data_IF_770680418218
#
_entry.id   IF_770680418218
#
_cell.length_a   1.000
_cell.length_b   1.000
_cell.length_c   1.000
_cell.angle_alpha   90.00
_cell.angle_beta   90.00
_cell.angle_gamma   90.00
#
_symmetry.space_group_name_H-M   'P 1'
#
loop_
_entity.id
_entity.type
_entity.pdbx_description
1 polymer ?
#
# COMPACT_ATOMS: atom_id res chain seq x y z
N UNK A 1 -18.36 41.30 6.28
CA UNK A 1 -18.12 40.01 5.94
C UNK A 1 -18.94 39.20 6.45
N UNK A 2 -19.28 37.87 5.89
CA UNK A 2 -20.28 37.09 6.34
C UNK A 2 -19.54 36.80 8.05
N UNK A 3 -20.92 36.80 8.79
CA UNK A 3 -20.13 36.47 10.24
C UNK A 3 -19.74 35.55 10.19
N UNK A 4 -18.67 35.61 11.39
CA UNK A 4 -17.36 34.06 11.50
C UNK A 4 -18.29 32.68 11.55
N UNK A 5 -19.64 32.65 11.40
CA UNK A 5 -19.87 31.35 11.64
C UNK A 5 -20.82 30.73 10.49
N UNK A 6 -20.30 31.30 9.16
CA UNK A 6 -20.81 30.65 8.10
C UNK A 6 -19.69 29.22 8.00
N UNK A 7 -18.77 29.21 8.43
CA UNK A 7 -17.71 27.98 8.64
C UNK A 7 -18.77 27.06 9.38
N UNK A 8 -19.41 27.77 10.16
CA UNK A 8 -19.87 26.77 11.10
C UNK A 8 -21.58 26.27 10.64
N UNK A 9 -21.91 26.16 9.70
CA UNK A 9 -22.90 25.66 8.92
C UNK A 9 -22.96 24.34 8.30
N UNK A 10 -23.21 23.44 9.07
CA UNK A 10 -22.44 21.82 8.27
C UNK A 10 -23.31 21.54 7.22
N UNK A 11 -24.46 22.19 7.56
CA UNK A 11 -25.50 21.62 5.87
C UNK A 11 -24.46 22.72 4.98
N UNK A 12 -24.25 23.65 5.03
CA UNK A 12 -23.31 24.61 3.78
C UNK A 12 -22.34 23.88 3.60
N UNK A 13 -21.22 23.33 4.68
CA UNK A 13 -19.97 22.72 4.84
C UNK A 13 -20.24 21.43 3.90
N UNK A 14 -21.23 20.77 4.34
CA UNK A 14 -21.75 19.14 3.41
C UNK A 14 -22.12 19.27 1.86
N UNK A 15 -23.08 20.43 1.54
CA UNK A 15 -23.27 20.57 0.42
C UNK A 15 -21.99 20.92 -0.10
N UNK A 16 -20.89 21.90 0.41
CA UNK A 16 -19.83 22.04 -0.33
C UNK A 16 -18.78 21.23 -0.63
N UNK A 17 -19.13 20.47 0.26
CA UNK A 17 -18.17 18.92 -0.09
C UNK A 17 -18.60 17.95 -0.74
N UNK A 18 -19.97 17.69 -1.15
CA UNK A 18 -20.47 16.81 -1.83
C UNK A 18 -20.32 17.63 -3.32
N UNK A 19 -20.69 18.65 -3.26
CA UNK A 19 -20.60 19.59 -4.91
C UNK A 19 -19.24 20.10 -4.88
N UNK A 20 -18.16 19.80 -4.18
CA UNK A 20 -16.16 19.79 -4.65
C UNK A 20 -16.03 17.91 -4.95
N UNK A 21 -17.08 17.33 -4.56
CA UNK A 21 -16.69 16.34 -4.67
C UNK A 21 -17.00 15.24 -6.15
N UNK A 22 -18.23 16.25 -6.81
CA UNK A 22 -18.55 16.43 -8.56
C UNK A 22 -17.94 16.88 -9.53
N UNK A 23 -16.39 17.66 -8.65
CA UNK A 23 -15.60 18.13 -9.98
C UNK A 23 -14.63 17.24 -10.11
N UNK A 24 -14.16 17.89 -11.23
CA UNK A 24 -12.77 16.60 -11.64
C UNK A 24 -11.39 16.47 -10.54
N UNK A 25 -12.01 14.48 -10.94
CA UNK A 25 -10.35 14.33 -9.57
C UNK A 25 -9.02 15.31 -9.59
N UNK A 26 -8.33 14.94 -9.18
CA UNK A 26 -6.75 15.26 -9.45
C UNK A 26 -6.39 14.10 -10.04
N UNK A 27 -6.23 14.63 -11.34
CA UNK A 27 -5.27 13.49 -12.60
C UNK A 27 -3.56 13.09 -11.94
N UNK A 28 -3.37 13.73 -10.89
CA UNK A 28 -2.10 14.00 -10.64
C UNK A 28 -2.07 13.39 -9.17
N UNK A 29 -1.33 12.65 -8.91
CA UNK A 29 -0.87 11.84 -7.12
C UNK A 29 0.11 13.35 -6.99
N UNK A 30 -0.14 13.88 -5.63
CA UNK A 30 1.27 14.47 -5.04
C UNK A 30 1.16 14.24 -3.85
N UNK A 31 0.66 13.60 -3.51
CA UNK A 31 1.14 13.08 -1.74
C UNK A 31 1.33 11.33 -1.82
N UNK A 32 1.74 11.03 -0.64
CA UNK A 32 2.37 9.67 -0.65
C UNK A 32 0.54 8.77 -0.43
N UNK A 33 1.06 7.74 -1.09
CA UNK A 33 -0.19 6.75 -1.62
C UNK A 33 0.38 5.35 -1.25
N UNK A 34 -0.14 4.39 -0.77
CA UNK A 34 0.44 2.97 -1.10
C UNK A 34 -0.76 2.85 -2.20
N UNK A 35 0.25 1.63 -2.86
CA UNK A 35 -0.29 0.80 -3.88
C UNK A 35 -1.35 0.54 -3.90
N UNK A 36 -2.13 -0.22 -3.00
CA UNK A 36 -3.19 -0.46 -2.72
C UNK A 36 -4.48 0.32 -2.53
N UNK A 37 -3.97 1.79 -2.12
CA UNK A 37 -4.84 2.95 -2.84
C UNK A 37 -5.28 3.64 -3.78
N UNK A 38 -6.45 3.98 -3.71
CA UNK A 38 -7.45 4.60 -5.02
C UNK A 38 -7.12 5.81 -4.88
N UNK A 39 -5.62 6.52 -5.83
CA UNK A 39 -5.30 7.55 -5.45
C UNK A 39 -6.08 9.23 -5.39
N UNK A 40 -7.13 8.89 -6.67
CA UNK A 40 -8.02 9.32 -6.84
C UNK A 40 -8.65 9.77 -5.47
N UNK A 41 -8.97 9.12 -4.77
CA UNK A 41 -9.99 9.01 -3.67
C UNK A 41 -8.98 9.54 -2.38
N UNK A 42 -8.19 9.46 -2.17
CA UNK A 42 -7.05 9.32 -0.72
C UNK A 42 -6.83 10.73 -1.08
N UNK A 43 -6.55 11.31 -2.77
CA UNK A 43 -5.71 12.91 -3.12
C UNK A 43 -6.91 13.55 -3.41
N UNK A 44 -8.21 13.65 -3.24
CA UNK A 44 -9.20 13.98 -4.19
C UNK A 44 -9.61 15.23 -2.57
N UNK A 45 -9.03 16.64 -2.61
CA UNK A 45 -9.56 17.56 -1.44
C UNK A 45 -9.25 18.61 -1.92
N UNK A 46 -10.10 19.86 -1.22
CA UNK A 46 -10.35 20.86 -1.53
C UNK A 46 -9.01 21.66 -1.02
N UNK A 47 -8.06 22.66 -1.77
CA UNK A 47 -6.78 23.24 -1.50
C UNK A 47 -7.14 24.81 -1.93
N UNK A 48 -7.15 25.51 -0.69
CA UNK A 48 -7.10 26.92 -1.52
C UNK A 48 -6.06 27.24 -2.46
N UNK A 49 -4.83 26.91 -2.13
CA UNK A 49 -3.58 26.98 -2.75
C UNK A 49 -2.74 25.84 -3.46
N UNK A 50 -4.01 25.08 -3.67
CA UNK A 50 -3.42 23.60 -4.08
C UNK A 50 -2.64 23.80 -5.53
N UNK A 51 -1.44 23.01 -5.93
CA UNK A 51 -0.79 22.79 -6.80
C UNK A 51 -1.13 22.64 -8.11
N UNK A 52 -1.11 22.84 -9.18
CA UNK A 52 -1.81 23.43 -10.51
C UNK A 52 -1.07 21.71 -11.09
N UNK A 53 -2.16 21.23 -12.24
CA UNK A 53 -1.93 20.02 -12.92
C UNK A 53 -0.81 20.42 -13.96
N UNK A 54 -0.11 19.80 -14.36
CA UNK A 54 0.49 19.58 -15.45
C UNK A 54 1.03 18.52 -16.46
N UNK A 55 0.97 18.27 -17.26
CA UNK A 55 0.53 17.41 -18.45
C UNK A 55 1.62 16.18 -18.38
N UNK A 56 3.05 16.82 -18.27
CA UNK A 56 3.94 16.20 -18.53
C UNK A 56 4.18 15.13 -17.14
N UNK A 57 4.21 15.86 -15.49
CA UNK A 57 3.98 14.62 -14.48
C UNK A 57 2.79 14.15 -14.50
N UNK A 58 1.83 14.45 -15.29
CA UNK A 58 0.69 13.13 -15.54
C UNK A 58 0.94 12.08 -16.35
N UNK A 59 1.92 12.46 -17.62
CA UNK A 59 2.61 11.43 -18.07
C UNK A 59 3.74 10.46 -17.21
N UNK A 60 4.19 11.36 -16.70
CA UNK A 60 5.35 10.34 -15.82
C UNK A 60 4.63 9.32 -14.58
N UNK A 61 3.78 10.11 -13.94
CA UNK A 61 2.40 8.73 -13.42
C UNK A 61 1.70 7.65 -14.02
N UNK A 62 1.76 8.11 -15.35
CA UNK A 62 1.17 7.39 -16.44
C UNK A 62 2.27 6.04 -16.92
N UNK A 63 3.14 6.37 -16.94
CA UNK A 63 4.22 5.64 -17.12
C UNK A 63 5.34 5.16 -16.39
N UNK A 64 5.39 4.99 -15.04
CA UNK A 64 5.55 4.22 -13.92
C UNK A 64 5.11 3.35 -13.14
N UNK A 65 5.35 2.51 -12.00
CA UNK A 65 4.91 1.73 -11.70
C UNK A 65 3.41 1.87 -10.69
N UNK A 66 2.10 1.29 -11.10
CA UNK A 66 0.95 1.15 -11.51
C UNK A 66 -0.10 1.32 -12.64
N UNK A 67 0.96 2.22 -13.65
CA UNK A 67 0.69 1.95 -15.21
C UNK A 67 1.50 1.31 -15.52
N UNK A 68 3.16 1.27 -15.21
CA UNK A 68 3.76 0.16 -16.51
C UNK A 68 4.33 -0.70 -15.06
N UNK A 69 4.29 -1.92 -15.43
CA UNK A 69 4.94 -3.09 -13.96
C UNK A 69 5.87 -2.75 -13.92
N UNK A 70 7.06 -2.71 -12.66
CA UNK A 70 7.68 -2.56 -12.24
C UNK A 70 8.72 -1.63 -12.62
N UNK A 71 8.60 -0.60 -13.29
CA UNK A 71 8.80 0.74 -13.81
C UNK A 71 8.89 1.61 -12.68
N UNK A 72 10.12 1.72 -11.64
CA UNK A 72 9.95 2.70 -10.95
C UNK A 72 10.28 4.38 -10.91
N UNK A 73 10.81 4.49 -12.72
CA UNK A 73 11.55 5.37 -12.61
C UNK A 73 11.43 5.83 -14.08
N UNK A 74 10.66 7.10 -14.56
CA UNK A 74 10.50 7.75 -15.42
C UNK A 74 11.45 8.14 -15.99
N UNK A 75 11.61 8.60 -17.45
CA UNK A 75 12.76 9.73 -17.62
C UNK A 75 12.48 10.70 -18.59
N UNK A 76 12.33 12.13 -19.10
CA UNK A 76 12.43 13.13 -19.55
C UNK A 76 11.83 12.56 -21.49
N UNK A 77 12.47 11.55 -21.75
CA UNK A 77 12.44 10.90 -23.14
C UNK A 77 10.86 10.34 -23.18
N UNK A 78 10.10 9.87 -21.47
CA UNK A 78 8.82 9.44 -22.15
C UNK A 78 7.87 10.39 -22.58
N UNK A 79 7.87 11.90 -21.89
CA UNK A 79 6.97 13.34 -22.13
C UNK A 79 7.17 13.30 -23.80
N UNK A 80 8.48 13.31 -24.51
CA UNK A 80 8.67 13.94 -25.90
C UNK A 80 8.48 12.36 -26.76
N UNK A 81 8.58 11.75 -26.07
CA UNK A 81 7.72 10.28 -26.84
C UNK A 81 6.23 10.23 -27.11
N UNK A 82 5.59 10.23 -25.78
CA UNK A 82 4.19 10.89 -25.69
C UNK A 82 3.52 12.04 -26.54
N UNK A 83 4.84 12.69 -26.58
CA UNK A 83 3.94 13.95 -27.45
C UNK A 83 5.07 13.48 -29.53
N UNK A 84 5.08 12.44 -29.21
CA UNK A 84 5.53 12.08 -30.61
C UNK A 84 6.73 12.03 -31.45
N UNK A 85 7.71 12.75 -30.41
CA UNK A 85 9.28 12.30 -31.30
C UNK A 85 9.34 11.23 -31.51
N UNK A 86 9.81 10.94 -32.55
CA UNK A 86 10.35 9.04 -33.19
C UNK A 86 11.82 9.27 -32.81
N UNK A 87 12.14 10.39 -32.31
CA UNK A 87 14.29 9.95 -31.95
C UNK A 87 13.77 9.72 -29.98
N UNK A 88 12.46 9.77 -29.27
CA UNK A 88 13.00 9.81 -27.85
C UNK A 88 12.31 8.32 -28.37
N UNK A 89 11.17 7.97 -29.26
CA UNK A 89 11.20 6.72 -29.36
C UNK A 89 12.13 5.62 -29.31
N UNK A 90 12.95 5.98 -30.48
CA UNK A 90 13.85 5.06 -30.88
C UNK A 90 15.03 5.15 -29.92
N UNK A 91 15.16 5.96 -29.02
CA UNK A 91 15.75 5.23 -27.19
C UNK A 91 15.32 5.09 -26.19
N UNK A 92 13.85 4.63 -26.42
CA UNK A 92 13.49 4.37 -25.44
C UNK A 92 12.86 2.87 -25.62
N UNK A 93 13.26 2.36 -26.65
CA UNK A 93 12.84 0.62 -27.78
C UNK A 93 13.27 -0.31 -26.35
N UNK A 94 14.47 0.32 -25.61
CA UNK A 94 15.37 -0.99 -24.58
C UNK A 94 14.16 -1.15 -23.71
N UNK A 95 13.64 0.21 -23.18
CA UNK A 95 12.52 0.14 -22.13
C UNK A 95 11.52 -0.76 -22.11
N UNK A 96 11.30 -0.92 -23.57
CA UNK A 96 9.88 -2.07 -23.95
C UNK A 96 10.43 -3.54 -23.33
N UNK A 97 11.73 -3.64 -24.19
CA UNK A 97 12.17 -5.16 -23.78
C UNK A 97 12.42 -5.21 -22.24
N UNK A 98 12.15 -4.46 -21.28
CA UNK A 98 12.67 -4.09 -20.40
C UNK A 98 11.62 -4.45 -19.03
N UNK A 99 10.47 -3.38 -19.41
CA UNK A 99 9.09 -2.98 -18.63
C UNK A 99 7.43 -3.64 -19.62
N UNK A 100 7.38 -4.95 -19.31
CA UNK A 100 6.33 -5.20 -19.82
C UNK A 100 4.98 -4.21 -19.59
N UNK A 101 4.41 -3.79 -20.85
CA UNK A 101 3.06 -3.03 -21.14
C UNK A 101 3.80 -1.90 -21.06
N UNK A 102 4.91 -1.24 -21.21
CA UNK A 102 5.34 0.36 -21.59
C UNK A 102 4.72 0.78 -22.82
N UNK A 103 4.95 -0.39 -24.25
CA UNK A 103 4.54 0.08 -25.54
C UNK A 103 3.05 0.46 -25.59
N UNK A 104 1.97 -0.70 -24.87
CA UNK A 104 0.71 -0.63 -25.02
C UNK A 104 0.14 0.73 -23.95
N UNK A 105 0.97 1.03 -22.64
CA UNK A 105 0.87 2.27 -22.15
C UNK A 105 0.79 3.74 -22.77
N UNK A 106 2.03 3.74 -23.57
CA UNK A 106 2.82 4.56 -24.17
C UNK A 106 1.63 5.18 -25.26
N UNK A 107 1.27 4.24 -25.62
CA UNK A 107 0.66 4.65 -26.86
C UNK A 107 -0.68 5.22 -26.90
N UNK A 108 -1.19 4.53 -25.20
CA UNK A 108 -2.95 5.09 -25.08
C UNK A 108 -2.30 6.66 -24.98
N UNK A 109 -1.32 6.95 -24.26
CA UNK A 109 -0.92 8.79 -23.66
C UNK A 109 -0.50 9.17 -25.04
N UNK A 110 -0.32 8.49 -26.39
CA UNK A 110 0.31 9.42 -27.65
C UNK A 110 -1.19 9.44 -27.90
N UNK A 111 -2.14 8.57 -28.21
CA UNK A 111 -3.40 8.73 -28.10
C UNK A 111 -4.06 9.78 -27.45
N UNK A 112 -4.27 9.48 -26.13
CA UNK A 112 -4.72 10.83 -25.65
C UNK A 112 -4.41 11.69 -25.84
N UNK A 113 -2.82 12.58 -25.74
CA UNK A 113 -2.59 14.04 -26.10
C UNK A 113 -2.46 13.89 -27.46
N UNK A 114 -2.60 13.05 -28.33
CA UNK A 114 -2.23 14.04 -30.04
C UNK A 114 -4.27 13.56 -30.28
N UNK A 115 -5.21 13.51 -29.17
CA UNK A 115 -6.22 13.64 -29.67
C UNK A 115 -6.73 15.23 -28.96
N UNK A 116 -5.81 15.89 -28.56
CA UNK A 116 -5.81 17.17 -27.99
C UNK A 116 -5.77 18.32 -29.44
N UNK A 117 -6.55 19.04 -28.84
CA UNK A 117 -6.69 20.31 -30.13
C UNK A 117 -5.77 21.32 -29.66
N UNK A 118 -5.75 22.72 -30.56
CA UNK A 118 -5.01 23.53 -30.63
C UNK A 118 -5.60 24.39 -29.27
N UNK A 119 -6.70 24.61 -29.24
CA UNK A 119 -7.08 24.93 -28.00
C UNK A 119 -6.84 24.07 -26.54
N UNK A 120 -6.79 23.26 -26.58
CA UNK A 120 -6.39 22.65 -25.64
C UNK A 120 -4.76 23.05 -25.05
N UNK A 121 -4.20 22.81 -26.24
CA UNK A 121 -2.80 23.44 -25.96
C UNK A 121 -2.52 24.59 -25.40
N UNK A 122 -3.34 25.56 -25.59
CA UNK A 122 -3.24 26.77 -25.28
C UNK A 122 -3.90 27.91 -24.51
N UNK A 123 -4.77 26.68 -23.81
CA UNK A 123 -5.00 26.67 -22.41
C UNK A 123 -4.49 27.90 -21.19
N UNK A 124 -3.28 27.90 -21.20
CA UNK A 124 -2.54 28.28 -20.30
C UNK A 124 -1.26 28.91 -20.83
N UNK A 125 0.12 29.60 -20.00
CA UNK A 125 1.16 29.65 -20.71
C UNK A 125 2.13 28.40 -20.51
N UNK A 126 1.61 27.82 -19.27
CA UNK A 126 2.11 26.54 -19.15
C UNK A 126 2.46 24.92 -20.51
N UNK A 127 0.89 24.90 -20.50
CA UNK A 127 0.93 24.52 -22.04
C UNK A 127 1.29 24.75 -23.04
N UNK A 128 0.94 26.43 -23.17
CA UNK A 128 1.63 27.05 -24.25
C UNK A 128 3.11 26.58 -24.48
N UNK A 129 3.39 26.84 -23.59
CA UNK A 129 5.27 26.49 -23.20
C UNK A 129 5.48 25.79 -24.04
N UNK A 130 4.88 24.33 -23.66
CA UNK A 130 5.86 23.01 -24.11
C UNK A 130 4.81 22.43 -25.69
N UNK A 131 3.60 23.03 -26.07
CA UNK A 131 3.40 22.87 -27.16
C UNK A 131 3.97 24.16 -28.52
N UNK A 132 4.56 24.90 -27.98
CA UNK A 132 5.94 25.59 -28.79
C UNK A 132 7.29 25.25 -29.18
N UNK A 133 7.30 23.55 -28.23
CA UNK A 133 8.47 22.95 -28.30
C UNK A 133 8.07 21.68 -29.55
N UNK A 134 6.85 21.06 -29.56
CA UNK A 134 6.35 20.65 -30.21
C UNK A 134 7.14 20.42 -31.73
N UNK A 135 7.27 20.99 -32.45
CA UNK A 135 8.24 21.53 -33.42
C UNK A 135 9.49 21.16 -33.36
N UNK A 136 10.44 21.04 -32.57
CA UNK A 136 11.62 20.32 -32.03
C UNK A 136 11.53 19.04 -32.62
N UNK A 137 10.70 18.49 -31.97
CA UNK A 137 10.15 17.28 -31.66
C UNK A 137 10.62 16.17 -33.10
N UNK A 138 9.73 17.07 -34.59
CA UNK A 138 9.85 16.67 -36.00
C UNK A 138 10.75 16.26 -36.45
N UNK A 139 11.56 14.95 -36.94
CA UNK A 139 12.46 15.42 -37.96
C UNK A 139 12.17 16.44 -38.82
N UNK A 140 13.07 16.88 -39.78
CA UNK A 140 13.23 17.90 -40.62
C UNK A 140 13.27 16.79 -41.98
N UNK A 141 12.74 17.71 -42.92
CA UNK A 141 12.56 16.63 -44.35
C UNK A 141 12.52 17.32 -45.30
N UNK A 142 12.72 17.04 -46.34
CA UNK A 142 13.15 17.08 -48.00
C UNK A 142 12.87 18.99 -48.04
N UNK A 143 13.28 19.60 -48.11
CA UNK A 143 13.27 20.70 -48.41
C UNK A 143 13.76 22.08 -47.22
N UNK A 144 14.27 21.19 -46.02
CA UNK A 144 15.54 22.03 -44.80
C UNK A 144 16.97 21.86 -45.24
N UNK A 145 17.47 22.89 -44.87
CA UNK A 145 19.01 22.23 -44.81
C UNK A 145 19.31 21.18 -44.80
N UNK A 146 20.38 20.68 -45.25
CA UNK A 146 20.73 19.72 -45.63
C UNK A 146 21.08 18.59 -43.97
N UNK A 147 21.92 19.94 -43.32
CA UNK A 147 22.51 19.67 -42.00
C UNK A 147 21.06 18.84 -40.94
N UNK A 148 19.87 19.78 -41.06
CA UNK A 148 18.53 19.42 -40.63
C UNK A 148 18.04 18.31 -40.48
N UNK A 149 18.73 17.73 -41.54
CA UNK A 149 17.85 16.59 -42.39
C UNK A 149 18.64 14.97 -41.28
N UNK A 150 19.93 15.49 -40.32
CA UNK A 150 20.32 14.46 -39.52
C UNK A 150 20.08 13.83 -38.61
N UNK A 151 20.18 12.44 -38.24
CA UNK A 151 19.33 12.08 -36.60
C UNK A 151 20.49 12.81 -35.56
N UNK A 152 21.49 13.37 -35.87
CA UNK A 152 22.51 14.27 -34.48
C UNK A 152 22.02 15.72 -34.88
N UNK A 153 21.17 16.34 -35.83
CA UNK A 153 20.48 17.62 -36.05
C UNK A 153 19.23 17.22 -34.75
N UNK A 154 18.00 16.13 -35.12
CA UNK A 154 17.14 15.97 -34.38
C UNK A 154 17.42 15.71 -33.07
N UNK A 155 18.51 14.86 -32.73
CA UNK A 155 18.87 14.61 -31.01
C UNK A 155 19.11 15.99 -30.60
N UNK A 156 19.81 16.70 -31.37
CA UNK A 156 20.36 17.97 -30.47
C UNK A 156 18.91 18.33 -30.29
N UNK A 157 17.96 18.66 -31.74
CA UNK A 157 16.60 19.36 -31.21
C UNK A 157 15.73 19.13 -30.16
N UNK A 158 15.81 17.55 -29.69
CA UNK A 158 15.03 16.82 -28.74
C UNK A 158 16.11 17.41 -27.34
N UNK A 159 17.09 17.29 -27.19
CA UNK A 159 18.24 17.62 -26.09
C UNK A 159 17.65 19.41 -25.87
N UNK A 160 17.20 20.13 -26.78
CA UNK A 160 17.18 21.85 -26.74
C UNK A 160 15.51 21.76 -26.12
N UNK A 161 14.63 20.94 -26.79
CA UNK A 161 13.36 20.33 -25.74
C UNK A 161 13.59 20.27 -24.59
N UNK A 162 14.27 19.45 -23.99
CA UNK A 162 14.08 18.76 -22.95
C UNK A 162 14.88 19.81 -22.03
N UNK A 163 15.86 20.34 -22.55
CA UNK A 163 16.33 21.60 -21.43
C UNK A 163 14.82 22.61 -21.25
N UNK A 164 14.62 23.37 -22.18
CA UNK A 164 13.64 24.06 -21.95
C UNK A 164 12.57 23.75 -20.82
N UNK A 165 12.13 22.30 -21.09
CA UNK A 165 11.19 21.66 -20.14
C UNK A 165 11.68 21.65 -19.30
N UNK A 166 12.99 21.60 -18.71
CA UNK A 166 13.67 20.94 -17.22
C UNK A 166 13.46 22.69 -16.58
N UNK A 167 13.98 23.77 -17.37
CA UNK A 167 13.45 25.18 -16.85
C UNK A 167 12.07 25.67 -16.39
N UNK A 168 11.11 25.27 -17.16
CA UNK A 168 9.98 25.38 -17.28
C UNK A 168 9.49 24.39 -15.62
N UNK A 169 9.76 23.33 -15.79
CA UNK A 169 9.88 22.64 -14.31
C UNK A 169 10.27 23.50 -13.10
N UNK A 170 11.88 23.74 -13.57
CA UNK A 170 12.30 24.27 -11.92
C UNK A 170 10.96 25.95 -11.64
N UNK A 171 10.53 26.73 -12.56
CA UNK A 171 10.31 28.51 -12.73
C UNK A 171 9.22 27.58 -12.04
N UNK A 172 8.40 26.98 -12.33
CA UNK A 172 6.65 26.44 -11.72
C UNK A 172 6.60 25.48 -10.36
N UNK A 173 7.78 24.90 -9.72
CA UNK A 173 8.03 24.02 -9.07
C UNK A 173 7.21 24.15 -7.22
N UNK A 174 7.07 25.43 -6.92
CA UNK A 174 6.28 25.44 -5.68
C UNK A 174 4.70 25.83 -6.07
N UNK A 175 4.62 25.84 -7.30
CA UNK A 175 3.12 26.17 -7.97
C UNK A 175 2.48 24.78 -8.52
N UNK A 176 3.25 23.97 -9.23
CA UNK A 176 2.93 22.87 -9.96
C UNK A 176 3.17 21.52 -9.29
N UNK A 177 2.46 20.72 -9.18
CA UNK A 177 2.05 19.28 -8.59
C UNK A 177 3.49 18.44 -9.07
N UNK A 178 4.70 17.83 -8.07
CA UNK A 178 5.98 17.08 -8.30
C UNK A 178 4.86 16.08 -8.56
N UNK A 179 5.26 14.80 -9.31
CA UNK A 179 5.12 13.62 -9.00
C UNK A 179 6.04 12.89 -8.18
N UNK A 180 5.65 11.97 -6.63
CA UNK A 180 5.86 11.40 -6.10
C UNK A 180 6.42 9.44 -6.05
N UNK A 181 7.89 9.26 -5.61
CA UNK A 181 7.64 8.16 -5.48
C UNK A 181 7.88 7.26 -4.44
N UNK A 182 6.73 6.61 -3.91
CA UNK A 182 7.10 6.27 -2.02
C UNK A 182 8.25 5.43 -2.03
N UNK A 183 8.51 5.99 -0.35
CA UNK A 183 10.07 5.50 0.26
C UNK A 183 9.78 3.95 1.01
N UNK A 184 10.50 3.04 0.66
CA UNK A 184 11.40 2.96 -0.34
C UNK A 184 11.08 1.55 -1.43
N UNK A 185 10.21 1.77 -2.07
CA UNK A 185 9.45 0.49 -2.98
C UNK A 185 9.29 -1.11 -2.78
N UNK A 186 8.39 -1.11 -2.09
CA UNK A 186 7.61 -2.47 -2.08
C UNK A 186 7.85 -3.24 -3.61
N UNK A 187 8.01 -4.35 -3.44
CA UNK A 187 7.95 -5.05 -4.60
C UNK A 187 6.76 -5.31 -4.78
N UNK A 188 6.02 -5.33 -6.23
CA UNK A 188 4.79 -6.05 -6.77
C UNK A 188 3.84 -6.89 -5.47
N UNK A 189 3.14 -6.06 -5.17
CA UNK A 189 1.72 -7.59 -4.49
C UNK A 189 0.98 -7.73 -5.50
N UNK A 190 1.29 -9.71 -4.94
CA UNK A 190 -0.14 -10.16 -5.27
C UNK A 190 -1.17 -10.44 -4.44
N UNK A 191 -2.40 -10.23 -4.73
CA UNK A 191 -3.43 -10.31 -3.86
C UNK A 191 -3.22 -11.04 -3.15
N UNK A 192 -3.84 -10.73 -1.80
CA UNK A 192 -3.36 -11.69 -0.57
C UNK A 192 -4.47 -12.24 -0.53
N UNK A 193 -4.46 -13.58 0.39
CA UNK A 193 -5.81 -14.59 0.21
C UNK A 193 -6.35 -14.58 2.29
N UNK A 194 -7.51 -14.16 1.93
CA UNK A 194 -8.03 -14.54 3.75
C UNK A 194 -8.23 -15.95 3.87
N UNK A 195 -7.53 -16.63 4.82
CA UNK A 195 -7.63 -17.96 5.17
C UNK A 195 -9.80 -18.30 4.99
N UNK A 196 -9.93 -19.43 4.53
CA UNK A 196 -11.78 -19.24 4.22
C UNK A 196 -12.24 -20.34 5.21
N UNK A 197 -12.16 -19.29 6.85
CA UNK A 197 -12.82 -19.84 7.56
C UNK A 197 -13.86 -18.66 8.32
N UNK A 198 -15.34 -18.35 7.32
CA UNK A 198 -16.31 -17.66 7.90
C UNK A 198 -17.17 -17.09 8.56
N UNK A 199 -16.47 -18.65 9.18
CA UNK A 199 -17.58 -18.93 10.41
C UNK A 199 -16.89 -18.09 11.58
N UNK A 200 -15.75 -18.43 11.80
CA UNK A 200 -14.49 -17.94 12.73
C UNK A 200 -14.83 -16.41 12.87
N UNK A 201 -14.56 -15.87 11.46
CA UNK A 201 -15.17 -14.29 11.62
C UNK A 201 -16.14 -13.87 11.78
N UNK A 202 -17.41 -14.40 11.71
CA UNK A 202 -18.87 -14.08 11.76
C UNK A 202 -19.06 -14.15 13.40
N UNK A 203 -18.05 -15.05 14.20
CA UNK A 203 -18.45 -15.91 15.83
C UNK A 203 -17.19 -14.40 16.69
N UNK A 204 -16.05 -13.96 15.73
CA UNK A 204 -15.38 -12.90 16.19
C UNK A 204 -15.86 -11.32 16.37
N UNK A 205 -16.90 -10.76 15.28
CA UNK A 205 -17.31 -10.28 15.18
C UNK A 205 -18.80 -10.06 16.04
N UNK A 206 -19.14 -10.99 16.20
CA UNK A 206 -20.02 -11.40 16.89
C UNK A 206 -19.69 -11.36 18.26
N UNK A 207 -18.69 -12.07 18.47
CA UNK A 207 -18.19 -11.47 20.20
C UNK A 207 -17.79 -10.25 20.37
N UNK A 208 -17.28 -9.20 19.71
CA UNK A 208 -16.85 -8.34 20.05
C UNK A 208 -18.05 -7.09 20.42
N UNK A 209 -19.39 -7.54 19.14
CA UNK A 209 -20.62 -6.96 19.25
C UNK A 209 -20.95 -7.09 20.89
N UNK A 210 -20.85 -8.10 21.38
CA UNK A 210 -21.40 -8.67 22.27
C UNK A 210 -20.69 -7.97 23.81
N UNK A 211 -19.24 -7.30 23.31
CA UNK A 211 -18.76 -7.32 24.78
C UNK A 211 -18.94 -5.48 24.74
N UNK A 212 -19.49 -4.65 23.11
CA UNK A 212 -19.98 -3.52 23.35
C UNK A 212 -21.31 -3.32 23.90
N UNK A 213 -22.16 -4.08 23.45
CA UNK A 213 -23.45 -3.93 24.29
C UNK A 213 -23.58 -4.10 25.73
N UNK A 214 -22.58 -5.47 26.03
CA UNK A 214 -22.22 -5.77 27.94
C UNK A 214 -21.72 -4.34 28.56
N UNK A 215 -20.59 -3.82 27.80
CA UNK A 215 -20.27 -3.06 28.74
C UNK A 215 -20.99 -1.28 28.37
N UNK A 216 -22.00 -1.38 27.44
CA UNK A 216 -22.03 0.02 27.52
C UNK A 216 -23.75 -0.24 28.12
N UNK A 217 -24.32 -1.57 28.04
CA UNK A 217 -25.73 -1.69 29.24
C UNK A 217 -24.63 -1.65 30.87
N UNK A 218 -24.10 -1.69 30.90
CA UNK A 218 -23.22 -1.62 32.52
C UNK A 218 -22.62 -0.29 32.62
N UNK A 219 -22.82 0.73 31.52
CA UNK A 219 -21.88 2.22 31.93
C UNK A 219 -20.37 1.99 32.23
N UNK A 220 -19.92 1.01 31.60
CA UNK A 220 -18.72 0.78 31.60
C UNK A 220 -17.69 0.68 30.05
N UNK A 221 -18.66 1.32 29.10
CA UNK A 221 -18.17 1.17 27.50
C UNK A 221 -17.53 2.95 27.62
N UNK A 222 -16.07 2.99 27.35
CA UNK A 222 -15.54 3.90 27.04
C UNK A 222 -15.73 4.49 25.43
N UNK A 223 -15.73 5.67 25.23
CA UNK A 223 -16.31 6.38 23.61
C UNK A 223 -14.87 5.74 23.17
N UNK A 224 -13.38 5.63 23.59
CA UNK A 224 -12.36 5.46 22.63
C UNK A 224 -12.65 4.55 22.32
N UNK A 225 -12.91 3.17 23.48
CA UNK A 225 -13.36 1.90 23.34
C UNK A 225 -14.41 1.81 22.75
N UNK A 226 -15.45 2.14 22.38
CA UNK A 226 -16.48 1.66 21.36
C UNK A 226 -16.28 2.43 20.33
N UNK A 227 -15.26 3.30 19.92
CA UNK A 227 -15.14 3.27 18.33
C UNK A 227 -14.03 2.18 17.92
N UNK A 228 -12.99 2.04 18.40
CA UNK A 228 -12.43 0.53 18.06
C UNK A 228 -12.60 -0.39 18.30
N UNK A 229 -13.78 -0.96 19.46
CA UNK A 229 -14.16 -2.39 19.19
C UNK A 229 -14.94 -2.30 17.91
N UNK A 230 -16.20 -1.37 17.46
CA UNK A 230 -16.40 -0.95 16.30
C UNK A 230 -16.04 -1.51 15.08
N UNK A 231 -14.78 -0.97 15.40
CA UNK A 231 -13.74 -0.87 13.85
C UNK A 231 -13.34 -2.41 13.69
N UNK A 232 -12.90 -3.26 14.92
CA UNK A 232 -12.58 -4.69 14.77
C UNK A 232 -13.46 -5.77 14.39
N UNK A 233 -14.63 -5.24 14.55
CA UNK A 233 -16.10 -5.70 14.62
C UNK A 233 -16.31 -5.93 13.19
N UNK A 234 -16.17 -4.94 12.81
CA UNK A 234 -16.16 -4.61 11.19
C UNK A 234 -14.81 -5.32 10.00
N UNK A 235 -13.68 -5.44 11.17
CA UNK A 235 -12.81 -6.00 10.25
C UNK A 235 -13.15 -7.64 10.24
N UNK A 236 -13.51 -8.27 11.47
CA UNK A 236 -13.90 -9.59 11.04
C UNK A 236 -15.38 -9.54 10.54
N UNK A 237 -16.20 -8.51 10.02
CA UNK A 237 -17.21 -8.84 9.20
C UNK A 237 -17.09 -8.96 7.69
N UNK A 238 -15.71 -7.75 7.42
CA UNK A 238 -15.28 -7.60 6.00
C UNK A 238 -14.41 -9.35 5.92
N UNK A 239 -13.82 -9.76 6.46
CA UNK A 239 -12.92 -11.08 6.45
C UNK A 239 -13.90 -12.03 6.63
N UNK A 240 -14.90 -11.89 6.81
CA UNK A 240 -16.26 -13.28 6.70
C UNK A 240 -16.60 -12.86 5.28
N UNK A 241 -17.57 -11.93 4.93
CA UNK A 241 -17.23 -11.43 3.08
C UNK A 241 -16.34 -12.26 2.58
N UNK A 242 -15.59 -11.91 2.65
CA UNK A 242 -14.32 -12.05 1.65
C UNK A 242 -13.87 -13.37 1.30
N UNK A 243 -13.94 -14.32 2.47
CA UNK A 243 -13.64 -15.43 2.74
C UNK A 243 -15.23 -16.61 2.48
N UNK A 244 -16.42 -16.36 2.33
CA UNK A 244 -16.79 -16.65 1.67
C UNK A 244 -17.00 -16.63 0.03
N UNK A 245 -16.55 -15.30 -0.49
CA UNK A 245 -15.67 -14.93 -1.70
C UNK A 245 -15.00 -16.30 -2.12
N UNK A 246 -14.21 -16.07 -1.29
CA UNK A 246 -13.08 -17.19 -1.85
C UNK A 246 -13.26 -18.38 -2.15
N UNK A 247 -14.12 -19.10 -1.12
CA UNK A 247 -14.93 -20.19 -1.17
C UNK A 247 -15.71 -20.54 -2.24
N UNK A 248 -16.28 -19.55 -2.47
CA UNK A 248 -17.65 -19.94 -3.56
C UNK A 248 -16.92 -19.52 -5.04
N UNK A 249 -15.29 -19.49 -4.89
CA UNK A 249 -14.85 -18.74 -6.40
C UNK A 249 -15.60 -18.06 -6.97
N UNK A 250 -15.92 -16.66 -6.40
CA UNK A 250 -16.21 -15.45 -6.98
C UNK A 250 -15.09 -14.64 -7.04
N UNK A 251 -14.83 -14.03 -8.20
CA UNK A 251 -14.40 -12.57 -7.79
C UNK A 251 -14.14 -11.64 -6.58
N UNK A 252 -12.74 -11.74 -6.05
CA UNK A 252 -13.11 -10.71 -5.52
C UNK A 252 -12.83 -9.21 -5.82
N UNK A 253 -13.58 -8.45 -5.73
CA UNK A 253 -13.26 -6.77 -6.23
C UNK A 253 -12.01 -6.41 -5.46
N UNK A 254 -12.21 -4.69 -6.21
CA UNK A 254 -10.64 -4.51 -5.91
C UNK A 254 -11.30 -3.72 -4.66
N UNK A 255 -12.33 -3.52 -3.68
CA UNK A 255 -12.46 -3.02 -2.44
C UNK A 255 -11.87 -4.10 -1.61
N UNK A 256 -12.24 -5.36 -1.94
CA UNK A 256 -11.85 -6.58 -1.55
C UNK A 256 -10.11 -6.86 -1.04
N UNK A 257 -9.50 -6.98 -2.39
CA UNK A 257 -8.26 -7.07 -2.89
C UNK A 257 -7.44 -5.86 -1.37
N UNK A 258 -7.78 -4.56 -1.99
CA UNK A 258 -7.52 -3.35 -1.09
C UNK A 258 -8.16 -3.26 0.56
N UNK A 259 -8.47 -4.05 0.56
CA UNK A 259 -9.11 -4.38 2.62
C UNK A 259 -8.05 -5.57 2.66
N UNK A 260 -7.54 -6.84 2.28
CA UNK A 260 -6.82 -7.75 2.21
C UNK A 260 -5.46 -6.89 2.68
N UNK A 261 -4.95 -6.06 1.29
CA UNK A 261 -3.51 -5.54 2.11
C UNK A 261 -3.90 -4.60 2.86
N UNK A 262 -4.49 -3.75 3.16
CA UNK A 262 -4.08 -3.24 4.40
C UNK A 262 -4.71 -3.39 5.80
N UNK A 263 -5.29 -5.24 5.74
CA UNK A 263 -5.56 -5.42 7.15
C UNK A 263 -4.78 -5.70 8.24
N UNK A 264 -3.00 -5.65 7.68
CA UNK A 264 -2.17 -5.92 8.53
C UNK A 264 -2.05 -4.35 9.74
N UNK A 265 -1.90 -3.44 8.18
CA UNK A 265 -1.94 -1.69 9.14
C UNK A 265 -3.41 -1.63 9.99
N UNK A 266 -4.32 -2.33 9.36
CA UNK A 266 -5.69 -1.71 10.00
C UNK A 266 -5.84 -2.79 10.87
N UNK A 267 -5.06 -3.30 11.83
CA UNK A 267 -4.72 -4.65 13.05
C UNK A 267 -3.93 -3.68 13.96
N UNK A 268 -2.93 -2.99 13.65
CA UNK A 268 -2.10 -2.94 13.98
C UNK A 268 -2.30 -1.43 14.89
N UNK A 269 -2.74 -0.74 13.50
CA UNK A 269 -3.83 0.56 14.98
C UNK A 269 -4.84 0.46 15.73
N UNK A 270 -5.76 -0.54 15.67
CA UNK A 270 -6.37 -0.87 16.39
C UNK A 270 -5.87 -1.55 18.00
N UNK A 271 -4.60 -1.81 17.53
CA UNK A 271 -3.85 -2.86 18.90
C UNK A 271 -3.25 -1.37 19.62
N UNK A 272 -2.73 -0.69 18.76
CA UNK A 272 -1.66 0.52 19.14
C UNK A 272 -2.83 1.41 20.57
N UNK A 273 -2.40 1.96 21.34
CA UNK A 273 -2.57 3.03 22.10
C UNK A 273 -1.75 4.25 22.60
N UNK A 274 -2.46 5.15 22.51
CA UNK A 274 -2.08 6.62 22.20
C UNK A 274 -2.09 7.39 23.26
N UNK A 275 -2.99 6.37 24.60
CA UNK A 275 -3.07 7.21 25.77
C UNK A 275 -1.84 7.05 27.36
N UNK A 276 -1.07 8.43 27.32
CA UNK A 276 0.06 8.52 28.36
C UNK A 276 -0.55 7.74 29.75
N UNK A 277 -2.19 7.57 30.00
CA UNK A 277 -2.28 7.04 31.21
C UNK A 277 -2.22 5.23 31.29
N UNK A 278 -2.32 4.56 29.84
CA UNK A 278 -2.00 3.32 29.48
C UNK A 278 -0.98 2.64 29.56
N UNK A 279 0.16 3.71 29.40
CA UNK A 279 1.94 3.18 29.41
C UNK A 279 2.12 2.78 30.52
N UNK A 280 1.32 3.20 31.71
CA UNK A 280 1.63 3.16 33.71
C UNK A 280 1.09 1.80 33.45
N UNK A 281 0.36 0.97 32.81
CA UNK A 281 -0.37 -0.37 33.19
C UNK A 281 0.25 -1.88 32.18
N UNK A 282 1.05 -1.29 31.30
CA UNK A 282 1.32 -2.04 30.41
C UNK A 282 2.94 -1.82 30.29
N UNK A 283 3.08 -3.55 30.03
CA UNK A 283 4.70 -3.92 30.20
C UNK A 283 5.07 -4.69 29.04
N UNK A 284 6.62 -4.17 28.36
CA UNK A 284 7.19 -4.22 27.53
C UNK A 284 6.75 -5.73 26.48
N UNK A 285 6.30 -6.80 27.78
CA UNK A 285 6.04 -8.43 27.30
C UNK A 285 4.94 -8.38 26.60
N UNK A 286 3.98 -7.39 26.74
CA UNK A 286 2.52 -7.28 26.06
C UNK A 286 2.82 -6.31 24.69
N UNK A 287 3.54 -6.41 24.46
CA UNK A 287 3.71 -5.72 22.75
C UNK A 287 4.44 -7.06 22.39
N UNK A 288 4.08 -8.32 22.70
CA UNK A 288 4.41 -9.39 22.01
C UNK A 288 3.64 -10.52 21.94
N UNK A 289 3.44 -11.27 20.82
CA UNK A 289 1.59 -12.36 20.53
C UNK A 289 2.94 -13.70 21.45
N UNK A 290 3.93 -13.27 22.11
CA UNK A 290 4.42 -14.59 22.98
C UNK A 290 4.13 -13.93 24.23
N UNK A 291 3.01 -15.59 24.75
CA UNK A 291 2.21 -15.76 25.87
C UNK A 291 2.46 -17.05 26.77
N UNK A 292 2.80 -17.44 27.91
CA UNK A 292 2.28 -19.19 28.53
C UNK A 292 1.24 -18.59 28.99
N UNK A 293 0.77 -19.49 30.01
CA UNK A 293 0.15 -20.00 30.96
C UNK A 293 0.06 -21.37 31.45
N UNK A 294 -0.03 -21.87 32.72
CA UNK A 294 0.18 -22.74 33.44
C UNK A 294 -1.55 -23.07 33.38
N UNK A 295 -1.89 -24.86 32.93
CA UNK A 295 -2.96 -24.84 32.61
C UNK A 295 -3.35 -26.10 33.80
N UNK A 296 -2.78 -26.63 34.04
CA UNK A 296 -2.66 -28.17 34.99
C UNK A 296 -1.70 -28.11 36.12
N UNK A 297 -1.59 -28.35 37.10
CA UNK A 297 -0.78 -29.10 38.05
C UNK A 297 -1.16 -30.04 38.91
N UNK A 298 -0.17 -31.49 38.52
CA UNK A 298 -0.21 -32.45 39.13
C UNK A 298 1.13 -32.60 40.36
N UNK A 299 0.19 -32.24 41.39
CA UNK A 299 1.14 -33.02 42.89
C UNK A 299 1.71 -33.82 43.72
N UNK A 300 1.27 -34.84 42.07
CA UNK A 300 2.51 -35.65 42.59
C UNK A 300 3.30 -35.90 42.24
N UNK A 301 3.74 -35.19 40.74
CA UNK A 301 5.13 -35.38 40.35
C UNK A 301 5.67 -33.81 40.51
N UNK A 302 4.79 -32.99 41.26
CA UNK A 302 5.45 -31.80 41.29
C UNK A 302 5.70 -30.86 40.10
N UNK A 303 4.97 -31.10 38.86
CA UNK A 303 4.39 -30.72 37.67
C UNK A 303 3.44 -29.56 37.00
N UNK A 304 4.02 -29.06 36.27
CA UNK A 304 2.47 -28.74 35.83
C UNK A 304 2.70 -28.53 34.42
N UNK A 305 1.05 -28.18 33.76
CA UNK A 305 1.25 -28.11 32.12
C UNK A 305 1.38 -26.84 31.65
N UNK A 306 2.48 -26.44 30.88
CA UNK A 306 2.95 -25.16 30.37
C UNK A 306 1.89 -24.82 29.08
N UNK A 307 1.45 -23.92 28.73
CA UNK A 307 0.64 -24.18 27.41
C UNK A 307 1.31 -22.12 26.63
N UNK A 308 1.63 -22.43 25.50
CA UNK A 308 2.42 -20.82 25.12
C UNK A 308 1.91 -20.82 23.60
N UNK A 309 1.64 -19.61 23.20
CA UNK A 309 2.39 -19.54 22.12
C UNK A 309 3.63 -18.46 22.08
N UNK A 310 4.57 -18.36 21.32
CA UNK A 310 5.67 -18.37 20.84
C UNK A 310 5.90 -16.96 19.47
N UNK A 311 6.82 -16.68 19.05
CA UNK A 311 7.07 -16.35 17.38
C UNK A 311 5.97 -16.64 16.59
N UNK A 312 5.66 -15.94 15.68
CA UNK A 312 4.42 -16.66 14.57
C UNK A 312 5.40 -16.81 13.48
N UNK A 313 4.88 -18.50 13.54
CA UNK A 313 5.77 -19.30 11.92
C UNK A 313 5.25 -18.36 10.92
N UNK A 314 6.22 -19.06 9.92
CA UNK A 314 5.71 -18.25 8.43
C UNK A 314 5.16 -19.75 7.77
N UNK A 315 3.91 -19.75 7.24
CA UNK A 315 3.37 -20.41 6.33
C UNK A 315 3.64 -20.11 5.06
N UNK A 316 3.67 -21.28 4.11
CA UNK A 316 3.36 -21.47 2.22
C UNK A 316 2.64 -22.02 2.66
N UNK A 317 1.58 -21.17 1.40
CA UNK A 317 0.34 -22.14 1.12
C UNK A 317 -0.23 -22.23 -0.36
N UNK A 318 -0.41 -22.99 -1.11
CA UNK A 318 -0.69 -22.90 -2.71
C UNK A 318 -2.12 -22.81 -2.92
N UNK A 319 -2.71 -21.21 -3.13
CA UNK A 319 -3.51 -20.80 -3.18
C UNK A 319 -4.26 -21.03 -4.79
N UNK A 320 -5.55 -21.07 -5.26
CA UNK A 320 -6.28 -20.94 -6.59
C UNK A 320 -7.11 -19.83 -6.48
N UNK A 321 -7.09 -19.12 -7.19
CA UNK A 321 -7.60 -18.04 -8.36
C UNK A 321 -9.02 -18.16 -8.53
N UNK A 322 -10.18 -17.22 -8.90
CA UNK A 322 -11.33 -17.42 -9.32
C UNK A 322 -11.35 -17.78 -10.93
N UNK A 323 -10.41 -17.84 -11.82
CA UNK A 323 -9.93 -18.54 -13.53
C UNK A 323 -9.19 -19.65 -12.88
N UNK A 324 -8.71 -20.19 -12.08
CA UNK A 324 -7.89 -20.91 -12.07
C UNK A 324 -6.41 -20.97 -11.99
N UNK A 325 -6.03 -20.18 -11.72
CA UNK A 325 -4.33 -19.74 -11.39
C UNK A 325 -4.02 -20.02 -9.96
N UNK A 326 -2.94 -20.84 -10.03
CA UNK A 326 -2.59 -20.92 -8.98
C UNK A 326 -1.02 -20.56 -8.29
N UNK A 327 -1.01 -20.02 -6.88
CA UNK A 327 -0.67 -19.07 -6.17
C UNK A 327 0.20 -19.27 -5.27
N UNK A 328 1.78 -18.92 -4.79
CA UNK A 328 2.36 -19.41 -3.80
C UNK A 328 1.54 -18.02 -2.80
N UNK A 329 1.09 -18.04 -2.11
CA UNK A 329 0.95 -17.22 -0.79
C UNK A 329 1.91 -17.50 0.28
N UNK A 330 2.21 -16.30 1.16
CA UNK A 330 2.82 -16.75 2.05
C UNK A 330 2.48 -15.73 3.61
N UNK A 331 2.28 -16.28 4.98
CA UNK A 331 1.88 -15.76 5.82
C UNK A 331 2.54 -16.06 7.51
N UNK A 332 1.37 -15.38 8.05
CA UNK A 332 2.18 -15.48 9.66
C UNK A 332 0.86 -16.61 9.72
N UNK A 333 1.33 -17.88 10.45
CA UNK A 333 0.58 -18.81 11.85
C UNK A 333 0.92 -18.73 13.04
N UNK A 334 0.06 -19.06 14.20
CA UNK A 334 0.05 -19.32 15.58
C UNK A 334 1.14 -20.65 15.78
N UNK A 335 2.17 -20.12 16.55
CA UNK A 335 3.66 -21.39 16.87
C UNK A 335 2.35 -21.75 18.07
N UNK A 336 2.59 -22.77 18.58
CA UNK A 336 2.21 -23.82 19.88
C UNK A 336 3.38 -24.77 20.70
N UNK A 337 3.28 -24.86 22.02
CA UNK A 337 4.23 -25.03 22.59
C UNK A 337 2.88 -25.63 23.84
N UNK A 338 3.68 -27.03 24.11
CA UNK A 338 3.06 -27.76 25.36
C UNK A 338 3.89 -28.54 26.35
N UNK A 339 4.51 -28.24 27.16
CA UNK A 339 5.37 -29.21 27.91
C UNK A 339 5.11 -28.80 29.38
N UNK A 340 5.93 -29.92 30.22
CA UNK A 340 5.90 -29.77 31.64
C UNK A 340 6.69 -29.13 32.14
N UNK A 341 6.71 -28.51 33.01
CA UNK A 341 7.72 -27.37 33.96
C UNK A 341 7.64 -27.69 35.07
N UNK A 342 8.50 -27.45 36.05
CA UNK A 342 8.63 -27.44 37.62
C UNK A 342 7.70 -27.06 38.05
N UNK A 343 6.56 -27.29 38.97
CA UNK A 343 5.70 -26.19 39.43
C UNK A 343 6.40 -25.51 40.09
N UNK A 344 7.80 -25.39 40.91
CA UNK A 344 8.32 -24.33 41.29
C UNK A 344 9.58 -23.32 40.53
N UNK A 345 9.03 -23.82 39.25
CA UNK A 345 9.55 -22.40 37.82
C UNK A 345 8.37 -22.54 36.76
N UNK A 346 7.30 -22.12 37.39
CA UNK A 346 6.30 -21.69 36.45
C UNK A 346 6.57 -20.49 35.79
N UNK A 347 6.38 -20.12 34.53
CA UNK A 347 6.70 -19.37 33.76
C UNK A 347 6.24 -17.88 33.73
N UNK A 348 6.61 -16.46 33.96
CA UNK A 348 6.40 -15.60 33.36
C UNK A 348 6.16 -15.07 32.07
N UNK A 349 5.19 -14.54 31.39
CA UNK A 349 5.85 -14.09 29.85
C UNK A 349 6.87 -13.80 29.89
N UNK A 350 7.73 -13.04 30.77
CA UNK A 350 9.41 -12.19 30.50
C UNK A 350 10.65 -13.68 30.21
N UNK A 351 9.90 -14.51 31.28
CA UNK A 351 10.14 -15.77 31.25
C UNK A 351 10.19 -16.78 30.37
N UNK A 352 9.47 -16.85 29.15
CA UNK A 352 9.04 -17.56 28.48
C UNK A 352 9.50 -17.09 27.31
N UNK A 353 9.46 -15.67 27.39
CA UNK A 353 10.27 -14.65 25.78
C UNK A 353 11.25 -14.73 25.75
N UNK A 354 12.31 -15.04 27.29
CA UNK A 354 13.56 -15.20 27.35
C UNK A 354 13.99 -16.83 26.84
N UNK A 355 13.26 -17.84 27.43
CA UNK A 355 13.49 -19.07 26.89
C UNK A 355 13.08 -19.42 25.83
N UNK A 356 12.57 -18.59 24.74
CA UNK A 356 12.19 -18.84 23.43
C UNK A 356 13.35 -18.61 22.67
N UNK A 357 13.95 -17.02 23.06
CA UNK A 357 15.07 -16.57 22.51
C UNK A 357 16.25 -17.43 22.38
N UNK A 358 16.70 -18.29 24.02
CA UNK A 358 17.65 -18.45 24.09
C UNK A 358 18.18 -20.43 23.99
N UNK A 359 16.81 -21.25 24.70
CA UNK A 359 17.08 -22.41 24.48
C UNK A 359 14.98 -22.68 24.73
N UNK A 360 14.63 -22.67 23.51
CA UNK A 360 12.97 -22.64 23.29
C UNK A 360 12.86 -24.50 23.55
N UNK A 361 11.63 -24.70 23.88
CA UNK A 361 11.52 -26.64 24.17
C UNK A 361 10.81 -26.45 22.84
N UNK A 362 11.06 -27.99 22.96
CA UNK A 362 10.26 -28.45 21.74
C UNK A 362 8.85 -28.28 21.19
N UNK A 363 8.54 -28.81 20.15
CA UNK A 363 6.99 -28.33 19.64
C UNK A 363 6.59 -29.82 20.24
N UNK A 364 5.14 -29.72 20.35
CA UNK A 364 4.56 -31.30 20.85
C UNK A 364 4.82 -32.20 19.50
N UNK A 365 4.98 -33.24 19.65
CA UNK A 365 5.23 -34.50 18.97
C UNK A 365 4.32 -34.52 17.47
N UNK A 366 3.24 -34.55 18.07
CA UNK A 366 2.29 -34.27 17.07
C UNK A 366 2.08 -33.74 16.02
N UNK A 367 2.81 -32.49 16.48
CA UNK A 367 3.10 -31.28 15.27
C UNK A 367 4.22 -31.89 14.61
N UNK A 368 5.17 -32.26 14.75
CA UNK A 368 6.37 -32.59 13.86
C UNK A 368 6.07 -34.11 13.17
N UNK A 369 5.19 -34.70 13.74
CA UNK A 369 4.74 -35.72 13.10
C UNK A 369 3.76 -35.76 11.51
N UNK A 370 2.98 -34.77 11.84
CA UNK A 370 2.21 -34.30 11.16
C UNK A 370 2.37 -32.95 9.79
N UNK A 371 2.79 -31.95 10.36
CA UNK A 371 3.10 -31.18 9.37
C UNK A 371 4.84 -30.86 8.66
N UNK A 372 4.50 -30.31 7.40
CA UNK A 372 5.63 -30.10 6.98
C UNK A 372 6.77 -28.86 7.18
N UNK A 373 6.83 -28.54 8.55
CA UNK A 373 7.19 -27.39 9.14
C UNK A 373 8.92 -27.38 8.86
N UNK A 374 9.43 -26.22 7.89
CA UNK A 374 10.95 -26.08 7.98
C UNK A 374 11.13 -24.94 9.17
N UNK A 375 11.82 -25.05 9.73
CA UNK A 375 12.05 -23.98 11.36
C UNK A 375 13.33 -23.07 10.61
N UNK A 376 13.61 -22.31 10.33
CA UNK A 376 14.40 -21.15 9.80
C UNK A 376 14.94 -20.57 10.86
N UNK A 377 15.79 -20.72 11.64
CA UNK A 377 16.54 -20.44 12.84
C UNK A 377 17.40 -18.92 12.52
N UNK A 378 17.38 -17.94 13.05
CA UNK A 378 17.81 -16.76 13.07
C UNK A 378 18.90 -15.99 11.88
N UNK A 379 18.09 -14.74 11.54
CA UNK A 379 18.51 -14.06 10.37
C UNK A 379 20.15 -13.42 11.38
N UNK A 380 21.10 -14.07 11.24
CA UNK A 380 22.26 -13.12 11.50
C UNK A 380 22.17 -11.89 11.38
N UNK A 381 22.38 -10.56 12.83
CA UNK A 381 22.98 -9.49 12.91
C UNK A 381 24.42 -8.98 11.63
N UNK A 382 23.70 -8.38 10.91
CA UNK A 382 24.91 -7.89 10.07
C UNK A 382 25.49 -5.99 10.29
N UNK A 383 27.01 -6.40 11.78
CA UNK A 383 26.83 -5.49 11.85
C UNK A 383 27.80 -4.49 10.74
N UNK A 384 27.66 -2.66 10.56
CA UNK A 384 28.07 -1.98 10.00
C UNK A 384 29.60 -2.47 10.21
N UNK A 385 30.69 -2.26 9.92
CA UNK A 385 31.91 -2.40 10.00
C UNK A 385 32.27 -0.49 9.48
N UNK A 386 32.98 -0.18 10.48
CA UNK A 386 33.19 1.10 10.31
C UNK A 386 34.85 0.92 9.32
N UNK A 387 35.17 1.32 8.27
CA UNK A 387 36.01 1.95 7.91
C UNK A 387 36.11 2.34 6.31
#
# INVERSE_FOLDING_TARGET
APAGDALSDSVLIESIIEDIQSYRKPKINSMFVYDDQVVENVTQGFRLMGQRFIPDSYIFQQLVHDKVDNRLMPTGLDVFSVFGSPRADFFMESENQLYPGYDDQISKLRKEFGNLTDYDWTQNLYWLWLFSLFPLLDPATDGYPGFMLSNAWTDKSLMTASSSWAELRHDTILYAKQSYTVELSIPKTYPGYVEPYPEVYARLSSLVRLMINGLSERGLLLESFALKLTEIAEVFENLQIISIKELENDPLTDQDIGYINRAAEMIEILASYDDPEYEEWVSAADDRMAVIADVHTDPNTEMVLEVGTGNPFVIYVIVQDHRGNLRLARGGTFSYYEFEQPMTERLTDEEWQDMLENTPPPLPEWMLLTMPLACVNAIPHVSRKEN
#
